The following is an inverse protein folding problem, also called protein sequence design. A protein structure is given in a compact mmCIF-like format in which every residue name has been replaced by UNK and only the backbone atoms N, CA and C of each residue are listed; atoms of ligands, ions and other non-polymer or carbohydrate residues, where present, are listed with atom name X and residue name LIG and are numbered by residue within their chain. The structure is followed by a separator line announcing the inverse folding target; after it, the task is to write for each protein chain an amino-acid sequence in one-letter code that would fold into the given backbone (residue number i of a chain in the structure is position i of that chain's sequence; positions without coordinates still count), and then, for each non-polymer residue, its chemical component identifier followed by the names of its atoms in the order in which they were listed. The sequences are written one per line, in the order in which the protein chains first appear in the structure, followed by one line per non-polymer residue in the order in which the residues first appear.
data_IF_392692346758
#
_entry.id   IF_392692346758
#
_cell.length_a   1.000
_cell.length_b   1.000
_cell.length_c   1.000
_cell.angle_alpha   90.00
_cell.angle_beta   90.00
_cell.angle_gamma   90.00
#
_symmetry.space_group_name_H-M   'P 1'
#
loop_
_entity.id
_entity.type
_entity.pdbx_description
1 polymer ?
#
# COMPACT_ATOMS: atom_id res chain seq x y z
N UNK A 1 -28.95 19.62 3.24
CA UNK A 1 -28.13 20.20 2.20
C UNK A 1 -28.44 19.44 0.85
N UNK A 2 -28.46 19.47 -0.47
CA UNK A 2 -29.03 18.55 -1.05
C UNK A 2 -27.53 17.80 -1.55
N UNK A 3 -27.75 16.58 -1.53
CA UNK A 3 -26.46 15.93 -1.84
C UNK A 3 -26.74 15.96 -3.60
N UNK A 4 -25.31 16.20 -3.71
CA UNK A 4 -25.21 16.09 -5.33
C UNK A 4 -24.29 14.94 -5.90
N UNK A 5 -25.75 14.67 -6.07
CA UNK A 5 -25.36 12.95 -6.71
C UNK A 5 -25.38 13.19 -8.52
N UNK A 6 -24.45 12.28 -9.50
CA UNK A 6 -24.35 12.54 -10.66
C UNK A 6 -23.81 11.14 -10.98
N UNK A 7 -24.70 10.25 -11.66
CA UNK A 7 -24.29 9.39 -12.42
C UNK A 7 -24.19 9.55 -14.02
N UNK A 8 -22.96 9.08 -14.63
CA UNK A 8 -22.78 9.70 -15.81
C UNK A 8 -22.09 8.06 -16.99
N UNK A 9 -22.04 7.66 -17.68
CA UNK A 9 -22.40 6.60 -18.54
C UNK A 9 -20.96 7.29 -19.69
N UNK A 10 -19.50 6.62 -19.78
CA UNK A 10 -18.64 7.60 -20.94
C UNK A 10 -19.37 6.71 -22.28
N UNK A 11 -19.31 6.95 -23.69
CA UNK A 11 -20.12 6.69 -24.62
C UNK A 11 -18.43 5.22 -24.98
N UNK A 12 -17.07 5.49 -24.49
CA UNK A 12 -16.00 4.73 -25.01
C UNK A 12 -15.67 3.30 -23.93
N UNK A 13 -16.42 2.96 -24.09
CA UNK A 13 -16.37 1.21 -23.40
C UNK A 13 -16.20 0.69 -21.57
N UNK A 14 -17.74 0.33 -21.63
CA UNK A 14 -17.66 -0.63 -20.51
C UNK A 14 -17.49 0.02 -18.72
N UNK A 15 -17.09 1.63 -18.79
CA UNK A 15 -16.70 2.20 -17.45
C UNK A 15 -18.43 3.06 -17.30
N UNK A 16 -18.57 2.91 -16.14
CA UNK A 16 -19.77 3.10 -15.05
C UNK A 16 -19.40 4.01 -14.35
N UNK A 17 -19.52 5.14 -13.77
CA UNK A 17 -18.87 5.80 -12.24
C UNK A 17 -20.61 6.72 -11.59
N UNK A 18 -20.61 6.86 -10.69
CA UNK A 18 -21.23 7.81 -9.92
C UNK A 18 -20.41 8.74 -8.89
N UNK A 19 -20.52 9.43 -8.47
CA UNK A 19 -20.29 10.67 -7.63
C UNK A 19 -21.16 11.13 -6.69
N UNK A 20 -21.08 11.56 -5.14
CA UNK A 20 -21.72 11.89 -4.45
C UNK A 20 -20.95 12.26 -3.44
N UNK A 21 -21.60 13.15 -2.36
CA UNK A 21 -20.99 13.67 -1.07
C UNK A 21 -21.79 12.64 -0.24
N UNK A 22 -20.94 12.12 0.67
CA UNK A 22 -21.09 11.69 2.48
C UNK A 22 -20.93 12.58 3.78
N UNK A 23 -21.50 13.73 4.08
CA UNK A 23 -21.23 14.08 5.04
C UNK A 23 -20.19 15.37 4.22
N UNK A 24 -19.14 15.42 4.65
CA UNK A 24 -17.95 16.53 4.11
C UNK A 24 -16.92 15.47 3.27
N UNK A 25 -17.24 13.75 3.22
CA UNK A 25 -16.45 13.00 2.01
C UNK A 25 -16.94 13.28 0.67
N UNK A 26 -16.11 13.96 -0.19
CA UNK A 26 -16.80 13.22 -1.41
C UNK A 26 -16.30 11.96 -2.10
N UNK A 27 -17.15 11.54 -2.49
CA UNK A 27 -17.05 9.68 -2.92
C UNK A 27 -16.85 9.85 -4.65
N UNK A 28 -16.30 8.72 -5.36
CA UNK A 28 -16.51 8.56 -6.77
C UNK A 28 -16.29 7.04 -6.68
N UNK A 29 -16.83 6.32 -7.48
CA UNK A 29 -16.94 4.61 -7.58
C UNK A 29 -17.01 4.17 -9.05
N UNK A 30 -16.25 3.58 -9.64
CA UNK A 30 -15.58 3.47 -10.66
C UNK A 30 -16.15 1.84 -11.02
N UNK A 31 -17.13 1.82 -11.52
CA UNK A 31 -17.25 0.09 -12.29
C UNK A 31 -17.17 -0.27 -13.71
N UNK A 32 -15.71 -1.33 -13.72
CA UNK A 32 -15.11 -1.55 -14.47
C UNK A 32 -15.71 -2.86 -15.04
N UNK A 33 -16.32 -3.19 -16.54
CA UNK A 33 -16.82 -4.18 -16.81
C UNK A 33 -15.65 -5.37 -17.50
N UNK A 34 -14.14 -5.31 -17.26
CA UNK A 34 -13.39 -6.63 -17.87
C UNK A 34 -13.68 -7.79 -16.95
N UNK A 35 -12.71 -8.37 -17.51
CA UNK A 35 -12.65 -10.03 -16.09
C UNK A 35 -11.96 -10.42 -15.63
N UNK A 36 -10.96 -9.28 -15.48
CA UNK A 36 -9.75 -9.12 -14.75
C UNK A 36 -10.01 -8.33 -14.34
N UNK A 37 -10.61 -8.35 -12.56
CA UNK A 37 -10.26 -7.51 -11.57
C UNK A 37 -10.44 -6.02 -11.14
N UNK A 38 -11.64 -5.38 -10.86
CA UNK A 38 -11.79 -4.78 -9.40
C UNK A 38 -12.62 -3.71 -10.02
N UNK A 39 -14.24 -3.94 -9.88
CA UNK A 39 -15.53 -3.64 -9.84
C UNK A 39 -15.88 -2.44 -9.81
N UNK A 40 -15.31 -2.09 -8.11
CA UNK A 40 -15.74 -1.15 -7.53
C UNK A 40 -14.30 -0.20 -7.41
N UNK A 41 -13.74 1.16 -7.27
CA UNK A 41 -13.11 2.07 -6.43
C UNK A 41 -14.39 2.51 -5.43
N UNK A 42 -13.43 3.11 -4.24
CA UNK A 42 -13.88 4.20 -3.71
C UNK A 42 -12.84 5.32 -3.56
N UNK A 43 -13.01 6.61 -3.82
CA UNK A 43 -11.91 7.28 -3.37
C UNK A 43 -12.91 8.56 -2.34
N UNK A 44 -12.08 8.26 -1.33
CA UNK A 44 -12.36 9.54 -0.55
C UNK A 44 -11.47 10.68 -0.43
N UNK A 45 -11.66 11.89 -0.15
CA UNK A 45 -11.06 13.05 -0.35
C UNK A 45 -11.23 14.19 1.35
N UNK A 46 -9.63 14.02 1.83
CA UNK A 46 -10.16 14.76 3.89
C UNK A 46 -8.99 15.17 3.96
N UNK A 47 -9.05 16.41 4.11
CA UNK A 47 -7.96 17.15 4.49
C UNK A 47 -6.27 17.41 3.02
N UNK A 48 -6.60 17.38 1.88
CA UNK A 48 -5.90 16.86 1.20
C UNK A 48 -5.49 15.71 0.79
N UNK A 49 -5.69 14.39 1.40
CA UNK A 49 -5.11 13.11 1.34
C UNK A 49 -6.08 12.43 0.76
N UNK A 50 -6.32 12.26 -0.70
CA UNK A 50 -6.94 10.90 -1.47
C UNK A 50 -6.60 9.75 -0.98
N UNK A 51 -7.48 9.13 -0.30
CA UNK A 51 -7.73 7.41 -0.21
C UNK A 51 -8.19 7.04 -1.32
N UNK A 52 -7.90 6.14 -1.74
CA UNK A 52 -8.21 4.70 -2.77
C UNK A 52 -8.40 3.58 -2.50
N UNK A 53 -10.12 2.70 -1.94
CA UNK A 53 -10.08 1.36 -2.09
C UNK A 53 -10.33 0.55 -3.40
N UNK A 54 -10.05 -0.49 -3.64
CA UNK A 54 -10.35 -1.11 -4.38
C UNK A 54 -10.82 -2.21 -3.89
N UNK A 55 -12.30 -2.74 -4.74
CA UNK A 55 -13.09 -3.74 -4.40
C UNK A 55 -12.91 -5.04 -5.53
N UNK A 56 -12.65 -6.39 -5.52
CA UNK A 56 -13.24 -7.09 -6.42
C UNK A 56 -14.76 -6.97 -7.02
N UNK A 57 -15.08 -7.88 -8.01
CA UNK A 57 -16.58 -8.08 -8.61
C UNK A 57 -17.46 -8.53 -7.70
N UNK A 58 -16.87 -9.07 -6.54
CA UNK A 58 -17.93 -9.67 -5.33
C UNK A 58 -17.93 -8.48 -4.47
N UNK A 59 -17.43 -7.44 -4.49
CA UNK A 59 -17.70 -6.46 -3.41
C UNK A 59 -16.49 -6.30 -2.12
N UNK A 60 -15.20 -7.91 -2.24
CA UNK A 60 -14.17 -7.85 -1.37
C UNK A 60 -12.97 -6.91 -1.81
N UNK A 61 -12.72 -6.40 -0.44
CA UNK A 61 -11.57 -5.02 -0.66
C UNK A 61 -9.91 -5.88 -0.62
N UNK A 62 -9.32 -5.71 -1.78
CA UNK A 62 -8.76 -5.91 -2.50
C UNK A 62 -7.17 -5.01 -2.44
N UNK A 63 -7.42 -3.54 -2.01
CA UNK A 63 -6.30 -2.75 -2.08
C UNK A 63 -6.66 -1.32 -1.12
N UNK A 64 -5.78 -1.02 -0.29
CA UNK A 64 -6.11 0.09 0.08
C UNK A 64 -4.56 1.13 -0.65
N UNK A 65 -4.86 2.53 -1.06
CA UNK A 65 -3.59 3.49 -1.44
C UNK A 65 -4.17 4.70 -0.80
N UNK A 66 -3.40 5.55 -0.90
CA UNK A 66 -3.29 7.01 -0.50
C UNK A 66 -2.57 8.12 -0.98
N UNK A 67 -2.84 9.51 -1.28
CA UNK A 67 -2.28 10.12 -2.61
C UNK A 67 -2.18 11.28 -1.70
N UNK A 68 -1.15 12.24 -2.11
CA UNK A 68 -1.22 13.54 -1.70
C UNK A 68 -0.82 14.16 -3.14
N UNK A 69 -1.39 15.70 -3.32
CA UNK A 69 -0.95 15.82 -4.94
C UNK A 69 -0.65 15.12 -5.98
N UNK A 70 -1.73 14.43 -6.10
CA UNK A 70 -1.99 13.06 -7.48
C UNK A 70 -0.56 12.27 -6.98
N UNK A 71 -0.09 12.22 -6.21
CA UNK A 71 1.29 11.01 -6.05
C UNK A 71 0.92 10.11 -4.79
N UNK A 72 1.35 9.07 -4.86
CA UNK A 72 1.27 8.19 -4.00
C UNK A 72 1.75 8.73 -2.75
N UNK A 73 1.72 8.75 -1.63
CA UNK A 73 1.78 9.04 -0.46
C UNK A 73 1.23 8.16 0.78
N UNK A 74 2.08 7.71 1.66
CA UNK A 74 1.77 6.94 2.69
C UNK A 74 1.86 5.10 2.16
N UNK A 75 0.69 4.30 2.99
CA UNK A 75 0.76 3.23 3.16
C UNK A 75 -0.21 2.46 1.86
N UNK A 76 0.60 1.53 0.99
CA UNK A 76 -0.15 0.73 0.29
C UNK A 76 -0.65 -0.26 1.34
N UNK A 77 -1.75 -0.98 1.34
CA UNK A 77 -2.41 -1.89 1.32
C UNK A 77 -2.99 -3.03 0.82
N UNK A 78 -2.11 -4.33 0.52
CA UNK A 78 -3.19 -5.31 -0.56
C UNK A 78 -3.30 -6.03 0.31
N UNK A 79 -4.93 -6.98 0.14
CA UNK A 79 -5.13 -8.04 0.68
C UNK A 79 -5.63 -9.49 -0.10
N UNK A 80 -5.32 -10.56 0.53
CA UNK A 80 -5.80 -11.88 0.14
C UNK A 80 -7.32 -11.57 -0.20
N UNK A 81 -7.31 -12.28 -1.64
CA UNK A 81 -9.29 -12.33 -1.97
C UNK A 81 -9.42 -13.90 -1.56
N UNK A 82 -10.62 -14.38 -1.26
CA UNK A 82 -10.95 -14.10 -0.26
C UNK A 82 -10.27 -15.48 0.55
N UNK A 83 -9.79 -15.09 2.09
CA UNK A 83 -10.06 -16.05 2.84
C UNK A 83 -10.97 -14.99 3.87
N UNK A 84 -11.75 -15.78 4.61
CA UNK A 84 -13.07 -14.76 5.15
C UNK A 84 -12.49 -13.51 6.38
N UNK A 85 -10.97 -13.46 6.71
CA UNK A 85 -10.10 -12.55 7.30
C UNK A 85 -9.85 -11.44 7.48
N UNK A 86 -9.92 -10.94 5.80
CA UNK A 86 -8.78 -9.81 5.56
C UNK A 86 -7.85 -9.58 5.64
N UNK A 87 -7.13 -11.04 5.43
CA UNK A 87 -5.59 -10.91 5.33
C UNK A 87 -5.07 -10.16 4.81
N UNK A 88 -3.93 -9.45 5.02
CA UNK A 88 -2.22 -8.70 4.45
C UNK A 88 -1.55 -9.31 3.42
N UNK A 89 -1.68 -9.18 2.36
CA UNK A 89 -0.54 -9.82 1.13
C UNK A 89 0.37 -8.97 1.03
N UNK A 90 0.56 -7.51 1.10
CA UNK A 90 1.55 -6.63 1.26
C UNK A 90 1.60 -5.21 1.57
N UNK A 91 2.33 -4.99 2.54
CA UNK A 91 1.87 -3.35 2.72
C UNK A 91 3.55 -2.43 1.93
N UNK A 92 3.35 -1.39 1.21
CA UNK A 92 4.34 -0.46 0.85
C UNK A 92 4.30 0.85 1.35
N UNK A 93 5.33 1.92 1.77
CA UNK A 93 5.55 2.72 2.03
C UNK A 93 5.91 3.56 0.77
N UNK A 94 5.28 4.54 0.34
CA UNK A 94 5.66 5.18 -0.40
C UNK A 94 5.77 7.24 0.38
N UNK A 95 6.40 7.90 -0.42
CA UNK A 95 7.04 9.40 -0.27
C UNK A 95 6.72 9.76 -1.73
N UNK A 96 6.11 11.10 -1.98
CA UNK A 96 5.99 12.13 -3.34
C UNK A 96 6.02 10.99 -4.21
N UNK A 97 5.57 9.88 -4.42
CA UNK A 97 5.05 8.90 -5.37
C UNK A 97 6.29 7.44 -5.96
N UNK A 98 7.20 7.68 -4.76
CA UNK A 98 8.08 6.93 -4.88
C UNK A 98 8.48 6.07 -3.48
N UNK A 99 8.85 4.81 -3.28
CA UNK A 99 8.86 3.67 -2.29
C UNK A 99 10.17 4.48 -1.19
N UNK A 100 9.48 4.66 -0.31
CA UNK A 100 10.16 5.16 0.89
C UNK A 100 9.85 4.69 2.20
N UNK A 101 10.23 4.03 2.70
CA UNK A 101 10.37 3.02 3.83
C UNK A 101 10.16 1.72 3.73
N UNK A 102 9.58 1.35 4.60
CA UNK A 102 9.32 -0.74 4.23
C UNK A 102 8.24 -0.82 3.01
N UNK A 103 8.34 -2.30 2.65
CA UNK A 103 7.98 -3.19 1.68
C UNK A 103 7.82 -4.69 2.05
N UNK A 104 6.95 -5.07 2.94
CA UNK A 104 6.42 -6.51 3.37
C UNK A 104 5.72 -6.98 2.76
N UNK A 105 6.19 -8.91 2.29
CA UNK A 105 5.02 -9.40 1.49
C UNK A 105 4.46 -10.37 2.76
N UNK A 106 3.27 -10.95 2.82
CA UNK A 106 3.22 -12.20 3.66
C UNK A 106 2.61 -13.10 2.88
N UNK A 107 2.74 -14.45 3.88
CA UNK A 107 1.76 -14.99 3.56
C UNK A 107 -0.03 -15.42 3.97
N UNK A 108 -0.17 -16.62 3.38
CA UNK A 108 -1.83 -16.63 4.16
C UNK A 108 -2.02 -17.05 5.27
N UNK A 109 -1.09 -17.00 6.07
CA UNK A 109 -0.85 -17.23 7.29
C UNK A 109 -0.44 -16.11 8.21
N UNK A 110 -0.18 -14.69 7.58
CA UNK A 110 -0.16 -13.94 7.91
C UNK A 110 1.56 -13.78 8.32
N UNK A 111 2.15 -14.49 7.90
CA UNK A 111 4.01 -14.51 8.25
C UNK A 111 4.49 -13.61 7.23
N UNK A 112 5.76 -12.96 7.48
CA UNK A 112 6.80 -12.37 6.53
C UNK A 112 6.96 -13.17 5.45
N UNK A 113 7.48 -13.18 4.48
CA UNK A 113 8.20 -13.72 3.23
C UNK A 113 9.00 -13.05 2.94
N UNK A 114 8.68 -11.79 2.80
CA UNK A 114 9.72 -10.20 2.51
C UNK A 114 9.69 -9.36 3.13
N UNK A 115 10.91 -8.74 3.09
CA UNK A 115 10.81 -7.74 4.38
C UNK A 115 12.06 -6.79 3.46
N UNK A 116 11.74 -5.21 2.59
CA UNK A 116 12.83 -4.93 2.24
C UNK A 116 12.34 -3.32 2.36
N UNK A 117 13.22 -2.50 2.23
CA UNK A 117 13.40 -1.29 2.81
C UNK A 117 14.14 -0.56 1.45
N UNK A 118 13.52 0.29 1.40
CA UNK A 118 13.72 1.56 0.16
C UNK A 118 13.97 3.03 0.52
N UNK A 119 14.47 3.83 -0.12
CA UNK A 119 14.81 5.24 -0.25
C UNK A 119 14.64 5.62 -1.54
N UNK A 120 13.68 6.89 -1.77
CA UNK A 120 13.46 7.41 -2.97
C UNK A 120 13.42 6.37 -4.24
N UNK A 121 12.96 5.38 -3.94
CA UNK A 121 12.46 4.32 -4.95
C UNK A 121 13.40 3.25 -5.30
N UNK A 122 14.91 3.13 -4.45
CA UNK A 122 16.15 2.36 -4.75
C UNK A 122 15.79 1.33 -3.33
N UNK A 123 16.39 -0.11 -3.71
CA UNK A 123 16.36 -0.81 -2.77
C UNK A 123 17.63 -0.74 -2.06
N UNK A 124 17.29 -0.45 -0.29
CA UNK A 124 18.68 -0.25 0.66
C UNK A 124 19.09 -1.58 1.25
N UNK A 125 17.97 -2.13 2.13
CA UNK A 125 18.40 -2.99 2.54
C UNK A 125 17.24 -4.27 2.97
N UNK A 126 17.47 -5.64 3.11
CA UNK A 126 17.07 -6.84 3.04
C UNK A 126 16.70 -7.44 4.53
N UNK A 127 15.38 -7.66 5.06
CA UNK A 127 15.77 -8.74 6.13
C UNK A 127 15.60 -9.99 6.11
N UNK A 128 16.76 -10.56 6.29
CA UNK A 128 16.54 -11.87 5.31
C UNK A 128 16.37 -12.67 6.83
N UNK A 129 15.02 -13.59 6.63
CA UNK A 129 14.61 -14.72 7.50
C UNK A 129 15.08 -16.06 7.38
N UNK A 130 14.65 -17.06 8.02
CA UNK A 130 14.82 -18.30 8.24
C UNK A 130 13.50 -19.18 7.80
N UNK A 131 13.14 -20.17 8.11
CA UNK A 131 12.02 -21.67 7.74
C UNK A 131 10.91 -21.06 8.72
N UNK A 132 11.72 -20.10 10.16
CA UNK A 132 10.87 -19.95 11.38
C UNK A 132 10.17 -18.48 11.30
N UNK A 133 10.73 -18.19 10.23
CA UNK A 133 10.27 -16.46 9.75
C UNK A 133 11.60 -16.29 10.93
N UNK A 134 12.20 -16.05 11.22
CA UNK A 134 12.90 -15.37 12.18
C UNK A 134 13.57 -14.49 11.39
N UNK A 135 14.23 -13.39 11.63
CA UNK A 135 15.73 -12.78 11.26
C UNK A 135 16.87 -13.28 11.46
N UNK A 136 17.79 -13.54 10.80
CA UNK A 136 18.60 -14.30 10.51
C UNK A 136 19.61 -13.33 9.89
N UNK A 137 19.54 -12.11 9.03
CA UNK A 137 20.72 -11.14 8.29
C UNK A 137 19.85 -10.29 8.08
N UNK A 138 20.55 -9.31 8.51
CA UNK A 138 20.06 -7.70 7.27
C UNK A 138 21.21 -7.48 6.38
N UNK A 139 21.05 -7.48 4.90
CA UNK A 139 21.67 -7.65 4.02
C UNK A 139 21.59 -5.47 3.86
N UNK A 140 22.59 -5.21 4.11
CA UNK A 140 22.56 -3.56 3.09
C UNK A 140 23.07 -3.97 1.71
N UNK A 141 22.44 -3.55 0.41
CA UNK A 141 22.71 -4.04 -0.63
C UNK A 141 23.17 -2.33 -1.10
N UNK A 142 22.39 -1.18 -0.95
CA UNK A 142 23.45 0.30 -1.15
C UNK A 142 23.87 1.32 0.00
N UNK A 143 25.23 1.17 0.29
CA UNK A 143 25.68 1.17 1.70
C UNK A 143 25.75 2.72 1.42
N UNK A 144 25.79 3.29 0.45
CA UNK A 144 26.04 4.70 0.20
C UNK A 144 24.76 5.56 0.46
N UNK A 145 23.42 4.77 0.37
CA UNK A 145 22.03 5.68 0.37
C UNK A 145 21.72 4.92 1.96
N UNK A 146 22.06 4.49 2.69
CA UNK A 146 21.38 4.53 3.87
C UNK A 146 20.89 5.44 4.97
N UNK A 147 21.84 6.31 4.58
CA UNK A 147 21.82 8.09 5.12
C UNK A 147 20.80 8.87 4.78
N UNK A 148 19.68 7.73 3.33
CA UNK A 148 18.87 8.68 2.78
C UNK A 148 17.40 8.04 3.29
N UNK A 149 17.38 6.46 4.16
CA UNK A 149 16.27 6.44 4.64
C UNK A 149 15.74 7.43 5.72
N UNK A 150 14.08 6.79 5.34
CA UNK A 150 13.06 7.38 6.13
C UNK A 150 13.37 7.61 7.87
N UNK A 151 13.51 8.01 8.43
CA UNK A 151 13.65 8.25 10.16
C UNK A 151 13.85 7.34 10.44
N UNK A 152 12.87 6.69 10.75
CA UNK A 152 12.40 5.19 11.48
C UNK A 152 12.84 3.99 11.43
N UNK A 153 13.03 4.14 9.73
CA UNK A 153 13.56 2.98 9.48
C UNK A 153 15.26 2.93 9.48
N UNK A 154 15.82 4.39 9.63
CA UNK A 154 17.94 4.53 10.10
C UNK A 154 17.76 4.28 11.40
N UNK A 155 17.01 5.03 12.57
CA UNK A 155 16.91 4.16 13.85
C UNK A 155 16.76 3.07 13.92
N UNK A 156 15.83 2.24 13.11
CA UNK A 156 15.54 0.69 13.90
C UNK A 156 16.32 0.06 13.19
N UNK A 157 17.48 0.52 12.07
CA UNK A 157 18.60 -0.06 11.35
C UNK A 157 19.38 0.27 12.49
N UNK A 158 20.38 1.19 12.92
CA UNK A 158 21.00 1.58 13.97
C UNK A 158 20.77 0.84 15.35
N UNK A 159 19.45 0.31 16.10
CA UNK A 159 19.11 -0.28 16.70
C UNK A 159 19.34 -1.95 17.23
N UNK A 160 19.27 -2.43 15.51
CA UNK A 160 19.50 -3.75 14.98
C UNK A 160 21.45 -3.86 15.38
N UNK A 161 22.07 -2.83 15.03
CA UNK A 161 23.47 -2.98 14.96
C UNK A 161 23.93 -2.90 16.32
N UNK A 162 23.53 -2.70 17.32
CA UNK A 162 23.65 -2.79 18.62
C UNK A 162 23.35 -3.90 19.18
N UNK A 163 21.97 -3.99 18.90
CA UNK A 163 21.02 -4.81 19.63
C UNK A 163 21.07 -6.82 19.19
N UNK A 164 21.65 -6.55 17.89
CA UNK A 164 21.97 -7.69 17.17
C UNK A 164 22.98 -7.71 16.41
N UNK A 165 23.99 -7.50 17.00
CA UNK A 165 25.31 -7.39 15.82
C UNK A 165 25.64 -8.36 15.08
N UNK A 166 25.43 -9.46 15.31
CA UNK A 166 25.32 -10.96 14.61
C UNK A 166 25.14 -11.21 13.18
N UNK A 167 24.06 -9.98 13.34
CA UNK A 167 22.77 -9.69 11.97
C UNK A 167 23.32 -9.50 10.45
N UNK A 168 24.71 -8.88 10.80
CA UNK A 168 25.67 -7.82 9.30
C UNK A 168 26.66 -8.77 9.01
#
# INVERSE_FOLDING_TARGET
MKEKYTKSNYPSKNLEFETYYEGDTFITKHYHNDKSAYIKELTTLTDGIKEVKHFTVKGVLAKTEYFVNEKRHGVETKYFIPKANKSVKSTKVYDDGKLHGESITYNDNDKIIKQEVYAFGKLILKYLRDESHNIIKIQIVDKESVANLPKAEYEKLQANMVDNPDFF
#
